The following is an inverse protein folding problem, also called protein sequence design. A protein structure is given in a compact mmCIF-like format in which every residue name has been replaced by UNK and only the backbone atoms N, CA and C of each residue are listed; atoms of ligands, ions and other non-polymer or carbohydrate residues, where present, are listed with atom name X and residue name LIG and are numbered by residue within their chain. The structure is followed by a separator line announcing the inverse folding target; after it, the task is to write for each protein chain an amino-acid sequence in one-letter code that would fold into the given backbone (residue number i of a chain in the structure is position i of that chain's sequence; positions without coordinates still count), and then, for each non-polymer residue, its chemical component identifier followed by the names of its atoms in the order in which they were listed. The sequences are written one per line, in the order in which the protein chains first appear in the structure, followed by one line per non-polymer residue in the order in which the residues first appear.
data_IF_943103499589
#
_entry.id   IF_943103499589
#
_cell.length_a   1.000
_cell.length_b   1.000
_cell.length_c   1.000
_cell.angle_alpha   90.00
_cell.angle_beta   90.00
_cell.angle_gamma   90.00
#
_symmetry.space_group_name_H-M   'P 1'
#
loop_
_entity.id
_entity.type
_entity.pdbx_description
1 polymer ?
#
# COMPACT_ATOMS: atom_id res chain seq x y z
N UNK A 1 2.91 -5.50 -12.56
CA UNK A 1 1.83 -3.82 -12.94
C UNK A 1 2.52 -2.74 -11.99
N UNK A 2 2.29 -2.51 -11.42
CA UNK A 2 2.90 -1.44 -10.05
C UNK A 2 4.59 -0.90 -10.61
N UNK A 3 5.10 -2.09 -10.46
CA UNK A 3 6.50 -2.03 -10.46
C UNK A 3 6.48 -1.51 -11.95
N UNK A 4 5.88 -2.05 -12.71
CA UNK A 4 5.95 -1.74 -14.48
C UNK A 4 5.76 -0.33 -14.39
N UNK A 5 4.64 -0.29 -13.81
CA UNK A 5 4.22 1.68 -13.99
C UNK A 5 5.19 2.92 -13.11
N UNK A 6 6.41 2.03 -12.94
CA UNK A 6 7.91 2.54 -11.39
C UNK A 6 7.75 2.99 -10.54
N UNK A 7 6.34 2.39 -10.40
CA UNK A 7 5.85 2.34 -8.28
C UNK A 7 6.86 1.27 -7.56
N UNK A 8 7.85 1.50 -6.69
CA UNK A 8 8.68 1.05 -5.92
C UNK A 8 7.69 1.16 -4.78
N UNK A 9 7.92 0.10 -3.86
CA UNK A 9 7.53 -0.35 -2.21
C UNK A 9 8.32 0.55 -1.36
N UNK A 10 7.16 1.07 -0.45
CA UNK A 10 7.92 1.95 0.95
C UNK A 10 7.85 0.73 2.15
N UNK A 11 8.85 0.05 2.10
CA UNK A 11 8.63 -0.60 3.73
C UNK A 11 8.78 -0.19 4.84
N UNK A 12 9.18 0.82 4.81
CA UNK A 12 9.07 1.49 6.09
C UNK A 12 7.74 2.24 6.73
N UNK A 13 6.70 1.96 5.54
CA UNK A 13 5.29 3.10 5.77
C UNK A 13 4.58 1.57 4.88
N UNK A 14 4.47 0.21 4.97
CA UNK A 14 4.10 -0.60 4.66
C UNK A 14 3.78 -1.25 5.80
N UNK A 15 2.58 -2.25 6.04
CA UNK A 15 2.50 -2.97 7.04
C UNK A 15 1.74 -4.33 6.37
N UNK A 16 1.68 -5.40 7.39
CA UNK A 16 1.51 -6.90 7.03
C UNK A 16 -0.31 -7.03 6.19
N UNK A 17 -1.01 -5.58 6.21
CA UNK A 17 -2.02 -5.72 5.67
C UNK A 17 -2.56 -4.60 4.54
N UNK A 18 -1.58 -3.87 4.70
CA UNK A 18 -1.41 -2.77 3.46
C UNK A 18 0.12 -2.64 2.78
N UNK A 19 0.28 -2.43 1.40
CA UNK A 19 1.46 -2.28 1.17
C UNK A 19 1.45 -1.06 0.05
N UNK A 20 2.42 0.19 1.06
CA UNK A 20 2.52 1.35 0.36
C UNK A 20 3.21 1.68 -0.98
N UNK A 21 2.74 1.95 -1.99
CA UNK A 21 4.21 1.60 -3.16
C UNK A 21 3.90 3.50 -3.33
N UNK A 22 5.26 3.92 -4.29
CA UNK A 22 5.54 5.49 -4.50
C UNK A 22 6.42 5.38 -6.02
N UNK A 23 6.01 6.16 -6.22
CA UNK A 23 6.40 7.27 -7.46
C UNK A 23 6.13 8.52 -7.53
N UNK A 24 7.56 8.90 -6.94
CA UNK A 24 7.70 10.49 -6.77
C UNK A 24 6.83 11.18 -5.27
N UNK A 25 5.86 12.14 -5.66
CA UNK A 25 4.74 12.38 -4.69
C UNK A 25 3.49 11.33 -4.58
N UNK A 26 3.14 10.70 -5.62
CA UNK A 26 2.28 9.37 -6.13
C UNK A 26 2.32 8.52 -5.02
N UNK A 27 1.58 7.73 -4.19
CA UNK A 27 1.01 7.20 -3.56
C UNK A 27 -0.34 6.22 -3.51
N UNK A 28 0.04 4.53 -3.93
CA UNK A 28 -0.96 3.80 -4.17
C UNK A 28 -0.78 3.14 -2.45
N UNK A 29 -1.80 2.24 -1.81
CA UNK A 29 -1.57 1.28 -0.82
C UNK A 29 -2.22 0.50 -1.15
N UNK A 30 -1.99 -0.61 -1.64
CA UNK A 30 -2.92 -1.96 -1.68
C UNK A 30 -3.26 -3.00 -0.14
N UNK A 31 -4.09 -3.11 -0.65
CA UNK A 31 -4.81 -3.37 0.78
C UNK A 31 -5.81 -4.84 0.26
N UNK A 32 -6.36 -5.61 0.87
CA UNK A 32 -7.22 -6.68 0.99
C UNK A 32 -6.29 -7.98 0.28
N UNK A 33 -4.65 -8.16 0.49
CA UNK A 33 -4.28 -8.73 0.26
C UNK A 33 -3.97 -9.33 -1.18
N UNK A 34 -3.99 -7.71 -2.24
CA UNK A 34 -3.72 -7.59 -3.44
C UNK A 34 -5.06 -7.00 -4.12
N UNK A 35 -5.98 -7.54 -3.27
CA UNK A 35 -7.84 -7.08 -3.90
C UNK A 35 -7.98 -5.80 -3.92
N UNK A 36 -7.86 -4.82 -3.60
CA UNK A 36 -7.96 -3.58 -3.48
C UNK A 36 -6.95 -2.60 -3.16
N UNK A 37 -7.12 -1.35 -3.37
CA UNK A 37 -6.15 -0.29 -3.03
C UNK A 37 -6.79 1.30 -3.54
N UNK A 38 -6.05 2.17 -2.87
CA UNK A 38 -6.43 3.44 -2.66
C UNK A 38 -5.36 4.26 -2.91
N UNK A 39 -5.58 5.76 -3.64
CA UNK A 39 -4.77 6.64 -3.51
C UNK A 39 -5.00 7.55 -2.14
N UNK A 40 -4.17 7.94 -1.21
CA UNK A 40 -4.35 8.73 0.27
C UNK A 40 -4.34 10.30 -0.34
N UNK A 41 -4.22 10.57 -1.25
CA UNK A 41 -4.20 12.34 -1.99
C UNK A 41 -5.30 12.63 -2.70
N UNK A 42 -6.02 11.13 -3.16
CA UNK A 42 -7.57 11.63 -4.02
C UNK A 42 -8.81 10.85 -3.45
N UNK A 43 -9.86 10.68 -4.24
CA UNK A 43 -11.08 9.86 -3.88
C UNK A 43 -10.46 8.01 -4.67
N UNK A 44 -9.80 8.83 -5.66
CA UNK A 44 -9.62 6.97 -6.26
C UNK A 44 -9.20 6.25 -5.39
N UNK A 45 -9.45 4.78 -5.97
CA UNK A 45 -9.73 3.42 -5.14
C UNK A 45 -10.54 2.98 -6.08
N UNK A 46 -10.60 1.64 -5.66
CA UNK A 46 -11.30 0.53 -6.26
C UNK A 46 -10.13 -1.58 -5.97
N UNK A 47 -11.11 -1.67 -6.97
CA UNK A 47 -10.24 -3.33 -7.13
C UNK A 47 -8.65 -3.36 -8.15
N UNK A 48 -8.71 -4.28 -8.64
CA UNK A 48 -7.66 -4.21 -9.84
C UNK A 48 -7.85 -3.68 -10.77
N UNK A 49 -9.17 -3.83 -11.79
CA UNK A 49 -9.52 -3.33 -12.59
C UNK A 49 -9.21 -2.04 -12.65
N UNK A 50 -10.09 -1.16 -11.69
CA UNK A 50 -10.18 0.13 -11.12
C UNK A 50 -8.82 1.04 -11.05
N UNK A 51 -7.65 -0.30 -10.47
CA UNK A 51 -6.25 0.48 -11.04
C UNK A 51 -5.66 0.55 -12.06
N UNK A 52 -6.13 -0.59 -13.19
CA UNK A 52 -5.48 -0.19 -14.40
C UNK A 52 -5.98 0.97 -15.24
N UNK A 53 -7.46 0.81 -15.24
CA UNK A 53 -8.02 2.34 -15.36
C UNK A 53 -7.26 3.54 -14.91
N UNK A 54 -7.26 3.68 -13.65
CA UNK A 54 -6.41 4.94 -12.99
C UNK A 54 -5.16 4.62 -13.58
N UNK A 55 -4.31 4.21 -13.84
CA UNK A 55 -2.55 3.78 -14.05
C UNK A 55 -2.35 4.24 -15.70
N UNK A 56 -3.37 3.70 -16.37
CA UNK A 56 -3.35 3.53 -17.88
C UNK A 56 -4.34 4.21 -18.54
N UNK A 57 -5.43 5.07 -17.95
CA UNK A 57 -6.77 5.59 -18.48
C UNK A 57 -7.47 4.93 -19.19
N UNK A 58 -7.38 3.34 -19.25
CA UNK A 58 -7.82 2.48 -19.80
C UNK A 58 -9.49 2.65 -19.64
N UNK A 59 -10.15 2.45 -20.60
CA UNK A 59 -11.60 1.68 -20.38
C UNK A 59 -11.43 0.33 -19.65
N UNK A 60 -13.01 0.20 -19.16
CA UNK A 60 -12.84 -1.50 -18.57
C UNK A 60 -12.43 -2.51 -19.27
N UNK A 61 -12.96 -2.27 -20.36
CA UNK A 61 -12.51 -3.49 -21.34
C UNK A 61 -11.05 -3.85 -22.03
N UNK A 62 -10.32 -2.87 -21.86
CA UNK A 62 -9.02 -2.83 -21.92
C UNK A 62 -8.58 -3.18 -20.97
N UNK A 63 -9.09 -2.96 -19.47
CA UNK A 63 -8.14 -3.17 -18.10
C UNK A 63 -8.42 -5.22 -18.17
N UNK A 64 -9.49 -5.72 -18.57
CA UNK A 64 -9.68 -6.78 -18.06
C UNK A 64 -8.48 -7.43 -19.15
N UNK A 65 -8.39 -7.10 -20.55
CA UNK A 65 -6.59 -7.72 -21.17
C UNK A 65 -5.41 -8.20 -20.38
N UNK A 66 -5.67 -6.27 -20.03
CA UNK A 66 -3.85 -6.46 -19.06
C UNK A 66 -4.24 -7.30 -17.88
N UNK A 67 -5.28 -7.28 -16.99
CA UNK A 67 -5.79 -8.29 -15.89
C UNK A 67 -5.38 -9.36 -16.15
N UNK A 68 -5.76 -10.05 -17.04
CA UNK A 68 -5.80 -11.08 -17.55
C UNK A 68 -4.14 -11.65 -18.02
N UNK A 69 -3.43 -11.01 -18.78
CA UNK A 69 -1.90 -11.00 -18.73
C UNK A 69 -1.30 -11.65 -17.93
N UNK A 70 -1.57 -10.84 -16.48
CA UNK A 70 -1.11 -10.81 -15.32
C UNK A 70 -1.68 -12.02 -14.74
N UNK A 71 -2.64 -13.28 -15.40
CA UNK A 71 -2.70 -14.21 -13.89
C UNK A 71 -1.62 -15.24 -13.94
N UNK A 72 -1.60 -15.42 -13.01
CA UNK A 72 -0.16 -16.94 -12.89
C UNK A 72 1.34 -15.67 -12.33
N UNK A 73 1.42 -14.23 -12.61
CA UNK A 73 2.36 -13.21 -12.11
C UNK A 73 2.75 -13.70 -10.84
N UNK A 74 3.28 -14.07 -9.85
CA UNK A 74 3.75 -14.17 -8.40
C UNK A 74 4.84 -12.71 -8.50
N UNK A 75 3.99 -11.80 -8.01
CA UNK A 75 4.79 -10.03 -7.60
C UNK A 75 5.78 -10.63 -6.56
N UNK A 76 7.20 -10.23 -6.73
CA UNK A 76 8.29 -10.29 -5.47
C UNK A 76 7.62 -10.00 -4.82
N UNK A 77 7.69 -10.81 -3.65
CA UNK A 77 7.38 -11.18 -1.98
C UNK A 77 7.79 -10.12 -1.33
N UNK A 78 7.16 -9.03 -0.83
CA UNK A 78 7.63 -7.69 -0.16
C UNK A 78 8.07 -8.72 1.54
N UNK A 79 9.13 -9.52 1.84
CA UNK A 79 9.24 -9.82 2.85
C UNK A 79 8.98 -8.73 3.40
N UNK A 80 7.92 -9.07 4.95
CA UNK A 80 7.57 -7.65 5.59
C UNK A 80 8.53 -8.23 6.95
N UNK A 81 9.55 -7.90 6.76
CA UNK A 81 10.59 -8.02 8.41
C UNK A 81 10.31 -7.13 9.05
N UNK A 82 9.69 -7.10 10.46
CA UNK A 82 9.11 -6.34 10.99
C UNK A 82 10.43 -6.08 11.96
N UNK A 83 11.04 -4.92 11.64
CA UNK A 83 11.79 -4.07 12.45
C UNK A 83 11.16 -3.84 13.69
N UNK A 84 11.98 -4.66 14.93
CA UNK A 84 11.87 -5.33 16.67
C UNK A 84 11.75 -3.40 16.80
N UNK A 85 11.03 -2.76 17.06
CA UNK A 85 10.71 -1.31 17.64
C UNK A 85 10.91 -1.79 18.88
N UNK A 86 12.27 -0.48 19.42
CA UNK A 86 12.64 -0.94 20.43
C UNK A 86 11.13 -0.61 21.73
N UNK A 87 10.47 -1.15 22.60
CA UNK A 87 9.72 -1.36 23.30
C UNK A 87 10.17 -0.02 24.18
N UNK A 88 9.25 0.62 24.29
CA UNK A 88 9.47 2.27 25.52
C UNK A 88 8.87 1.23 27.09
N UNK A 89 10.15 1.50 28.08
CA UNK A 89 9.70 0.88 29.39
C UNK A 89 8.00 0.64 29.76
N UNK A 90 7.47 -0.49 29.88
CA UNK A 90 6.74 -0.35 30.46
C UNK A 90 5.77 0.28 31.12
N UNK A 91 5.94 1.29 31.27
CA UNK A 91 5.01 2.94 32.14
C UNK A 91 3.70 2.41 32.00
N UNK A 92 3.17 2.75 33.54
CA UNK A 92 1.88 2.33 34.20
C UNK A 92 0.98 3.60 32.95
N UNK A 93 -0.64 3.09 33.44
CA UNK A 93 -1.41 4.18 32.29
C UNK A 93 -1.31 5.63 33.31
N UNK A 94 -1.46 5.84 34.35
CA UNK A 94 -0.84 7.58 34.48
C UNK A 94 0.39 7.89 34.15
N UNK A 95 1.26 7.43 34.15
CA UNK A 95 2.97 7.91 33.73
C UNK A 95 2.78 8.38 31.68
N UNK A 96 1.82 7.21 31.24
CA UNK A 96 1.52 7.15 30.16
C UNK A 96 1.11 8.53 29.40
N UNK A 97 0.18 9.13 30.35
CA UNK A 97 -1.29 10.01 29.84
C UNK A 97 -0.14 11.28 30.59
N UNK A 98 1.08 11.03 31.73
CA UNK A 98 1.55 12.56 31.84
C UNK A 98 2.82 13.13 30.66
N UNK A 99 3.28 11.89 30.63
CA UNK A 99 4.39 12.05 29.11
C UNK A 99 3.73 12.34 27.92
N UNK A 100 2.51 12.34 27.44
CA UNK A 100 1.88 12.64 26.20
C UNK A 100 2.41 14.33 25.72
N UNK A 101 2.29 14.37 24.30
CA UNK A 101 2.80 15.24 24.10
C UNK A 101 1.53 16.02 24.15
N UNK A 102 1.93 17.55 24.87
CA UNK A 102 0.84 18.09 24.56
C UNK A 102 0.30 19.23 23.77
N UNK A 103 -0.25 19.33 23.38
CA UNK A 103 -0.73 20.23 21.52
C UNK A 103 -0.14 21.14 21.65
#
# INVERSE_FOLDING_TARGET
MLETAGFAVDPKESTRRAVKYRRGDEIIIVIHDGQGWFDPLSDAKGDVFRLVEHLDGLPFAAALYVVADLVGFVPSTTVWERQSREHAPDLTIPERWNARRKP
#
